data_IF_336418601559
#
_entry.id   IF_336418601559
#
_cell.length_a   1.000
_cell.length_b   1.000
_cell.length_c   1.000
_cell.angle_alpha   90.00
_cell.angle_beta   90.00
_cell.angle_gamma   90.00
#
_symmetry.space_group_name_H-M   'P 1'
#
loop_
_entity.id
_entity.type
_entity.pdbx_description
1 polymer ?
#
# COMPACT_ATOMS: atom_id res chain seq x y z
N UNK A 1 -43.70 -47.90 -39.22
CA UNK A 1 -43.61 -47.39 -37.80
C UNK A 1 -42.48 -46.39 -37.21
N UNK A 2 -43.33 -44.98 -36.99
CA UNK A 2 -42.70 -43.86 -36.92
C UNK A 2 -41.71 -43.82 -35.76
N UNK A 3 -40.30 -43.53 -36.08
CA UNK A 3 -39.18 -43.39 -35.52
C UNK A 3 -39.57 -41.71 -35.02
N UNK A 4 -39.56 -41.56 -33.69
CA UNK A 4 -39.91 -40.15 -32.83
C UNK A 4 -38.47 -39.96 -32.68
N UNK A 5 -38.21 -38.56 -32.72
CA UNK A 5 -36.97 -38.20 -32.48
C UNK A 5 -37.54 -37.53 -31.39
N UNK A 6 -36.32 -37.84 -30.09
CA UNK A 6 -36.57 -36.96 -28.86
C UNK A 6 -35.53 -35.90 -28.89
N UNK A 7 -35.71 -34.70 -28.94
CA UNK A 7 -34.86 -33.47 -28.76
C UNK A 7 -34.87 -33.08 -27.37
N UNK A 8 -33.52 -33.60 -26.95
CA UNK A 8 -33.01 -32.96 -25.13
C UNK A 8 -32.81 -31.66 -25.48
N UNK A 9 -33.44 -30.53 -25.27
CA UNK A 9 -32.64 -29.36 -24.94
C UNK A 9 -31.64 -29.55 -23.27
N UNK A 10 -30.64 -29.41 -24.13
CA UNK A 10 -29.38 -28.83 -22.30
C UNK A 10 -29.78 -27.56 -22.47
N UNK A 11 -30.46 -27.14 -21.47
CA UNK A 11 -29.86 -25.66 -20.81
C UNK A 11 -28.66 -25.48 -19.96
N UNK A 12 -27.68 -25.20 -20.58
CA UNK A 12 -26.65 -24.66 -20.41
C UNK A 12 -26.44 -23.62 -19.18
N UNK A 13 -26.79 -24.01 -17.89
CA UNK A 13 -26.93 -22.85 -17.11
C UNK A 13 -24.88 -22.15 -16.76
N UNK A 14 -24.60 -21.39 -17.02
CA UNK A 14 -23.67 -20.51 -16.69
C UNK A 14 -23.33 -19.58 -15.37
N UNK A 15 -23.28 -20.99 -14.54
CA UNK A 15 -22.96 -20.05 -13.14
C UNK A 15 -21.76 -19.14 -12.84
N UNK A 16 -21.88 -17.89 -13.78
CA UNK A 16 -20.67 -17.05 -13.18
C UNK A 16 -20.34 -16.81 -12.23
N UNK A 17 -19.43 -17.56 -11.37
CA UNK A 17 -19.99 -17.08 -9.88
C UNK A 17 -18.22 -15.72 -10.48
N UNK A 18 -18.73 -14.74 -9.89
CA UNK A 18 -17.82 -13.97 -9.48
C UNK A 18 -17.44 -13.71 -7.81
N UNK A 19 -15.94 -13.84 -8.02
CA UNK A 19 -15.48 -13.56 -6.72
C UNK A 19 -15.38 -12.34 -6.34
N UNK A 20 -16.91 -11.94 -5.70
CA UNK A 20 -16.86 -10.60 -5.26
C UNK A 20 -17.33 -10.71 -3.88
N UNK A 21 -16.56 -10.79 -2.78
CA UNK A 21 -16.76 -10.53 -1.18
C UNK A 21 -17.78 -9.40 -1.24
N UNK A 22 -19.08 -9.50 -0.91
CA UNK A 22 -19.96 -9.03 -0.73
C UNK A 22 -19.99 -9.37 0.84
N UNK A 23 -19.26 -7.82 1.65
CA UNK A 23 -19.51 -8.15 3.03
C UNK A 23 -21.19 -7.65 3.25
N UNK A 24 -21.43 -9.01 4.16
CA UNK A 24 -23.03 -8.86 4.59
C UNK A 24 -23.13 -8.86 5.89
N UNK A 25 -22.36 -7.34 6.59
CA UNK A 25 -22.41 -6.81 7.43
C UNK A 25 -23.64 -6.11 8.17
N UNK A 26 -25.01 -6.81 8.29
CA UNK A 26 -26.17 -5.96 8.59
C UNK A 26 -25.54 -5.08 9.47
N UNK A 27 -25.60 -3.27 9.52
CA UNK A 27 -26.09 -2.39 10.10
C UNK A 27 -25.06 -2.09 11.54
N UNK A 28 -25.09 -2.35 12.25
CA UNK A 28 -24.09 -2.45 13.79
C UNK A 28 -22.76 -3.12 14.37
N UNK A 29 -23.17 -4.34 14.15
CA UNK A 29 -21.92 -5.80 14.50
C UNK A 29 -21.31 -5.39 13.61
N UNK A 30 -21.29 -5.25 12.23
CA UNK A 30 -20.14 -4.81 11.28
C UNK A 30 -19.57 -3.98 11.40
N UNK A 31 -20.44 -2.67 12.49
CA UNK A 31 -19.00 -1.34 12.81
C UNK A 31 -18.69 -1.75 13.80
N UNK A 32 -19.12 -2.29 15.15
CA UNK A 32 -18.72 -2.81 16.01
C UNK A 32 -17.10 -3.70 15.66
N UNK A 33 -17.30 -4.61 14.95
CA UNK A 33 -15.92 -4.79 14.27
C UNK A 33 -15.21 -4.25 13.59
N UNK A 34 -15.53 -3.67 13.16
CA UNK A 34 -14.65 -2.24 12.40
C UNK A 34 -13.52 -1.35 13.78
N UNK A 35 -14.20 -1.03 14.35
CA UNK A 35 -13.72 -0.17 15.77
C UNK A 35 -12.74 -1.30 16.43
N UNK A 36 -13.21 -2.51 16.54
CA UNK A 36 -12.31 -3.57 16.99
C UNK A 36 -11.38 -3.88 16.11
N UNK A 37 -11.17 -3.84 14.78
CA UNK A 37 -10.03 -4.23 14.20
C UNK A 37 -9.39 -2.48 14.14
N UNK A 38 -9.60 -1.50 14.00
CA UNK A 38 -9.16 -0.80 14.26
C UNK A 38 -8.31 0.22 15.44
N UNK A 39 -8.69 -0.51 16.59
CA UNK A 39 -8.53 -0.43 17.96
C UNK A 39 -7.10 -1.64 17.80
N UNK A 40 -7.15 -2.80 17.46
CA UNK A 40 -6.11 -3.74 16.93
C UNK A 40 -4.91 -3.14 16.27
N UNK A 41 -4.93 -2.53 15.37
CA UNK A 41 -4.01 -1.95 14.63
C UNK A 41 -3.47 -0.65 14.75
N UNK A 42 -4.15 0.36 15.95
CA UNK A 42 -3.64 1.43 16.71
C UNK A 42 -2.63 0.44 17.50
N UNK A 43 -2.95 -0.24 18.39
CA UNK A 43 -2.04 -1.57 19.28
C UNK A 43 -0.99 -1.82 18.91
N UNK A 44 -0.99 -2.27 17.29
CA UNK A 44 0.49 -3.01 16.44
C UNK A 44 1.31 -1.92 16.08
N UNK A 45 0.72 -0.61 15.57
CA UNK A 45 1.55 0.15 14.75
C UNK A 45 2.20 0.81 16.44
N UNK A 46 1.28 1.23 18.03
CA UNK A 46 2.26 1.89 19.14
C UNK A 46 3.15 0.80 19.18
N UNK A 47 3.20 -0.62 19.02
CA UNK A 47 3.95 -1.47 19.35
C UNK A 47 5.59 -1.45 18.24
N UNK A 48 4.81 -1.38 16.81
CA UNK A 48 5.97 -1.28 16.44
C UNK A 48 6.53 0.29 16.53
N UNK A 49 6.41 1.53 17.15
CA UNK A 49 7.05 2.49 17.49
C UNK A 49 7.89 2.37 18.36
N UNK A 50 7.30 1.35 19.63
CA UNK A 50 8.15 1.28 20.29
C UNK A 50 9.44 0.44 20.19
N UNK A 51 9.01 -0.61 19.64
CA UNK A 51 10.34 -1.83 18.72
C UNK A 51 11.69 -0.54 18.01
N UNK A 52 10.93 0.59 17.30
CA UNK A 52 11.49 1.32 16.48
C UNK A 52 12.67 2.62 17.29
N UNK A 53 12.55 2.07 18.89
CA UNK A 53 12.99 3.18 20.15
C UNK A 53 11.98 4.51 20.49
N UNK A 54 11.12 4.03 20.41
CA UNK A 54 9.87 4.81 21.03
C UNK A 54 9.62 6.16 20.83
N UNK A 55 10.11 6.70 19.14
CA UNK A 55 9.67 8.32 18.82
C UNK A 55 9.02 7.52 17.46
N UNK A 56 8.17 8.48 16.56
CA UNK A 56 7.61 8.90 15.42
C UNK A 56 8.70 8.55 14.34
N UNK A 57 8.98 7.36 13.87
CA UNK A 57 10.13 7.48 12.72
C UNK A 57 9.34 7.98 11.31
N UNK A 58 10.38 7.79 10.32
CA UNK A 58 10.45 7.68 8.81
C UNK A 58 9.19 6.09 8.39
N UNK A 59 8.18 6.69 8.08
CA UNK A 59 7.04 5.98 7.26
C UNK A 59 6.77 6.12 5.77
N UNK A 60 8.11 5.22 5.33
CA UNK A 60 7.40 5.22 3.76
C UNK A 60 5.92 4.49 4.02
N UNK A 61 5.71 4.88 2.27
CA UNK A 61 4.15 4.48 1.84
C UNK A 61 4.54 3.87 0.30
N UNK A 62 4.54 2.54 0.53
CA UNK A 62 4.49 2.24 -1.11
C UNK A 62 5.87 1.70 -1.45
N UNK A 63 6.23 1.69 -3.19
CA UNK A 63 7.74 1.25 -3.15
C UNK A 63 8.52 2.25 -3.19
N UNK A 64 9.55 1.59 -2.80
CA UNK A 64 10.88 1.74 -2.32
C UNK A 64 11.94 1.83 -3.21
N UNK A 65 11.38 0.97 -4.22
CA UNK A 65 12.48 0.92 -5.34
C UNK A 65 11.58 1.56 -6.85
N UNK A 66 12.85 1.89 -7.35
CA UNK A 66 12.06 3.10 -8.60
C UNK A 66 12.98 2.29 -9.53
N UNK A 67 12.56 2.76 -10.72
CA UNK A 67 12.99 2.39 -12.55
C UNK A 67 13.19 3.69 -13.32
N UNK A 68 13.93 4.03 -13.96
CA UNK A 68 14.76 4.54 -14.26
C UNK A 68 14.97 4.69 -15.99
N UNK A 69 14.31 5.48 -16.85
CA UNK A 69 14.16 4.63 -18.74
C UNK A 69 13.06 3.65 -18.30
N UNK A 70 13.22 2.95 -20.02
CA UNK A 70 11.75 2.24 -20.07
C UNK A 70 12.59 0.70 -20.40
N UNK A 71 12.20 -0.62 -19.78
CA UNK A 71 12.75 -2.00 -20.29
C UNK A 71 12.63 -1.64 -21.86
N UNK A 72 14.03 -2.06 -22.80
CA UNK A 72 14.33 -2.48 -23.92
C UNK A 72 13.11 -3.62 -24.29
N UNK A 73 12.43 -3.54 -25.53
CA UNK A 73 11.70 -4.87 -25.39
C UNK A 73 12.93 -6.57 -25.80
N UNK A 74 14.00 -6.55 -25.63
CA UNK A 74 14.50 -7.77 -25.37
C UNK A 74 14.87 -8.04 -24.25
N UNK A 75 14.33 -7.63 -23.50
CA UNK A 75 15.15 -7.25 -21.88
C UNK A 75 13.79 -7.88 -20.96
N UNK A 76 12.87 -8.06 -21.59
CA UNK A 76 11.20 -8.46 -20.91
C UNK A 76 11.27 -9.01 -19.85
N UNK A 77 11.50 -9.90 -19.13
CA UNK A 77 12.15 -10.56 -18.28
C UNK A 77 12.79 -9.49 -16.99
N UNK A 78 13.63 -9.03 -17.56
CA UNK A 78 14.07 -7.85 -16.24
C UNK A 78 13.26 -7.25 -15.50
N UNK A 79 12.33 -6.89 -15.87
CA UNK A 79 10.92 -6.40 -15.09
C UNK A 79 10.68 -7.46 -13.95
N UNK A 80 10.16 -8.24 -14.47
CA UNK A 80 9.85 -9.63 -13.66
C UNK A 80 10.98 -10.22 -12.60
N UNK A 81 12.51 -10.40 -12.92
CA UNK A 81 13.76 -10.18 -12.58
C UNK A 81 13.50 -9.03 -11.30
N UNK A 82 13.55 -7.90 -11.33
CA UNK A 82 13.95 -7.42 -10.23
C UNK A 82 12.15 -7.19 -9.50
N UNK A 83 11.18 -7.17 -9.90
CA UNK A 83 9.83 -7.54 -9.00
C UNK A 83 10.16 -8.69 -8.34
N UNK A 84 11.01 -9.75 -8.45
CA UNK A 84 11.30 -10.71 -7.73
C UNK A 84 12.31 -10.91 -7.11
N UNK A 85 13.11 -9.80 -6.65
CA UNK A 85 14.39 -9.42 -6.11
C UNK A 85 15.55 -10.30 -6.44
N UNK A 86 15.64 -11.02 -7.78
CA UNK A 86 16.44 -10.96 -8.37
C UNK A 86 17.86 -10.43 -8.82
N UNK A 87 18.53 -9.55 -7.81
CA UNK A 87 19.58 -8.76 -8.05
C UNK A 87 20.39 -9.07 -7.30
N UNK A 88 21.84 -9.04 -7.79
CA UNK A 88 23.16 -9.41 -7.61
C UNK A 88 24.19 -8.39 -8.04
N UNK A 89 25.02 -8.20 -6.81
CA UNK A 89 26.30 -7.41 -7.22
C UNK A 89 27.25 -8.30 -8.15
N UNK A 90 27.33 -7.35 -9.80
CA UNK A 90 28.61 -8.31 -10.24
C UNK A 90 29.83 -7.71 -9.52
N UNK A 91 30.07 -6.94 -8.45
CA UNK A 91 31.36 -6.03 -8.45
C UNK A 91 31.07 -5.47 -6.86
N UNK A 92 32.03 -5.30 -5.89
CA UNK A 92 32.30 -4.60 -4.79
C UNK A 92 31.23 -3.16 -5.19
N UNK A 93 30.29 -3.10 -4.48
CA UNK A 93 29.42 -1.69 -4.60
C UNK A 93 30.30 -0.60 -3.25
N UNK A 94 29.80 0.47 -3.51
CA UNK A 94 30.27 1.67 -2.84
C UNK A 94 29.69 1.83 -1.31
N UNK A 95 30.34 1.72 -0.36
CA UNK A 95 30.01 2.24 1.08
C UNK A 95 29.33 3.77 0.70
N UNK A 96 27.87 4.17 2.17
CA UNK A 96 28.07 5.31 1.86
C UNK A 96 28.87 6.36 2.43
N UNK A 97 29.18 7.47 1.61
CA UNK A 97 29.93 8.33 1.82
C UNK A 97 29.69 9.06 3.55
N UNK A 98 28.69 8.95 3.72
CA UNK A 98 28.41 9.59 5.41
C UNK A 98 27.81 8.37 5.88
N UNK A 99 27.38 8.46 7.36
CA UNK A 99 26.66 7.50 7.87
C UNK A 99 25.51 7.58 8.06
N UNK A 100 24.83 9.47 8.08
CA UNK A 100 23.63 9.60 8.16
C UNK A 100 23.34 10.67 6.94
N UNK A 101 21.73 10.89 6.72
CA UNK A 101 21.12 11.40 5.33
C UNK A 101 20.24 12.46 6.06
N UNK A 102 19.70 13.03 5.27
CA UNK A 102 18.12 13.42 5.56
C UNK A 102 16.55 13.45 5.10
N UNK A 103 15.83 12.72 5.36
CA UNK A 103 14.81 12.88 4.77
C UNK A 103 14.13 14.06 4.78
N UNK A 104 13.94 14.85 3.54
CA UNK A 104 12.96 16.21 3.69
C UNK A 104 11.72 16.20 2.96
N UNK A 105 10.31 16.69 3.67
CA UNK A 105 9.08 16.58 3.44
C UNK A 105 8.60 17.77 2.67
N UNK A 106 7.59 17.85 1.99
CA UNK A 106 7.06 18.80 1.35
C UNK A 106 6.84 20.04 1.92
N UNK A 107 6.84 20.13 3.44
CA UNK A 107 6.43 20.95 4.17
C UNK A 107 7.44 21.94 4.79
N UNK A 108 8.60 21.53 4.84
CA UNK A 108 10.29 21.95 5.07
C UNK A 108 10.62 21.09 6.01
N UNK A 109 9.80 20.35 7.21
CA UNK A 109 10.19 19.03 7.97
C UNK A 109 11.45 18.49 7.50
N UNK A 110 12.37 17.65 8.28
CA UNK A 110 13.35 17.43 8.36
C UNK A 110 13.70 16.08 9.52
N UNK A 111 14.13 15.00 8.55
CA UNK A 111 14.60 14.02 9.83
C UNK A 111 16.21 13.28 9.41
N UNK A 112 16.99 13.62 10.07
CA UNK A 112 18.29 12.56 10.16
C UNK A 112 17.87 11.77 10.25
N UNK A 113 18.84 10.44 9.27
CA UNK A 113 18.21 9.08 9.12
C UNK A 113 19.45 8.70 9.05
N UNK A 114 19.79 7.46 9.39
CA UNK A 114 20.74 6.29 9.04
C UNK A 114 20.93 5.64 7.57
N UNK A 115 21.97 5.61 7.07
CA UNK A 115 22.31 4.94 5.81
C UNK A 115 22.69 4.02 5.68
N UNK A 116 22.41 3.42 4.59
CA UNK A 116 22.62 1.58 4.85
C UNK A 116 23.93 2.10 3.10
N UNK A 117 24.72 0.95 3.18
CA UNK A 117 25.99 1.10 1.83
C UNK A 117 25.00 0.68 0.84
N UNK A 118 25.46 0.71 -0.44
CA UNK A 118 25.26 0.35 -1.82
C UNK A 118 24.84 -1.47 -1.84
N UNK A 119 25.63 -2.02 -0.91
CA UNK A 119 25.40 -3.43 -0.76
C UNK A 119 24.06 -3.58 0.32
N UNK A 120 24.05 -2.97 1.57
CA UNK A 120 22.76 -3.08 2.62
C UNK A 120 21.28 -2.35 1.59
N UNK A 121 21.44 -2.21 1.27
CA UNK A 121 20.61 -1.54 0.39
C UNK A 121 20.34 -2.54 -1.05
N UNK A 122 21.42 -3.07 -1.60
CA UNK A 122 20.86 -4.17 -2.54
C UNK A 122 20.42 -5.12 -1.97
N UNK A 123 20.57 -6.05 -0.88
CA UNK A 123 20.25 -6.89 0.20
C UNK A 123 18.31 -6.50 0.17
N UNK A 124 18.53 -5.31 0.74
CA UNK A 124 16.77 -5.51 1.18
C UNK A 124 15.96 -4.69 0.27
N UNK A 125 16.53 -4.52 -1.04
CA UNK A 125 15.73 -5.09 -2.73
C UNK A 125 15.55 -6.30 -2.79
N UNK A 126 16.60 -7.08 -2.70
CA UNK A 126 16.32 -8.41 -2.98
C UNK A 126 15.16 -9.06 -1.79
N UNK A 127 15.79 -8.65 -0.72
CA UNK A 127 14.33 -9.45 0.27
C UNK A 127 13.16 -8.94 0.09
N UNK A 128 12.78 -7.91 -0.33
CA UNK A 128 11.76 -6.96 -0.72
C UNK A 128 10.83 -7.90 -1.67
N UNK A 129 11.46 -8.85 -2.57
CA UNK A 129 11.50 -9.08 -4.23
C UNK A 129 9.75 -9.93 -3.74
N UNK A 130 9.15 -9.94 -4.26
CA UNK A 130 7.79 -10.39 -4.20
C UNK A 130 7.49 -11.73 -5.50
N UNK A 131 6.69 -12.82 -5.16
CA UNK A 131 6.50 -13.88 -6.40
C UNK A 131 7.88 -14.62 -6.44
N UNK A 132 7.32 -15.68 -7.17
CA UNK A 132 8.77 -16.04 -7.67
C UNK A 132 9.09 -16.30 -9.02
N UNK A 133 10.29 -16.27 -9.64
CA UNK A 133 10.63 -16.23 -10.92
C UNK A 133 12.04 -17.27 -10.94
N UNK A 134 11.88 -18.28 -10.98
CA UNK A 134 13.21 -19.00 -10.77
C UNK A 134 13.99 -19.56 -12.01
N UNK A 135 13.06 -19.13 -13.47
CA UNK A 135 13.87 -18.78 -14.81
C UNK A 135 14.27 -17.39 -14.94
N UNK A 136 13.96 -16.45 -14.08
CA UNK A 136 14.52 -15.27 -14.66
C UNK A 136 16.19 -15.30 -14.02
N UNK A 137 17.08 -14.58 -15.37
CA UNK A 137 18.09 -14.49 -14.88
C UNK A 137 18.43 -12.57 -13.83
N UNK A 138 19.29 -13.33 -13.28
CA UNK A 138 19.19 -12.30 -11.99
C UNK A 138 19.87 -11.42 -12.54
N UNK A 139 19.17 -9.57 -11.94
CA UNK A 139 20.06 -8.12 -12.81
C UNK A 139 21.67 -8.62 -11.94
N UNK A 140 22.52 -8.29 -13.18
CA UNK A 140 23.50 -7.74 -12.34
C UNK A 140 24.10 -6.02 -12.04
N UNK A 141 23.88 -5.65 -10.99
CA UNK A 141 24.35 -4.40 -10.83
C UNK A 141 25.82 -4.28 -10.89
N UNK A 142 26.36 -3.69 -11.85
CA UNK A 142 28.04 -2.88 -12.37
C UNK A 142 28.05 -1.64 -11.25
N UNK A 143 27.35 -1.18 -10.66
CA UNK A 143 27.70 0.35 -10.06
C UNK A 143 26.42 0.65 -9.47
N UNK A 144 26.89 1.55 -8.50
CA UNK A 144 26.23 2.23 -7.95
C UNK A 144 26.54 3.84 -7.36
N UNK A 145 25.33 4.56 -7.50
CA UNK A 145 25.86 5.92 -6.91
C UNK A 145 24.87 6.51 -6.11
N UNK A 146 24.96 7.95 -5.24
CA UNK A 146 24.30 8.12 -4.25
C UNK A 146 23.16 9.34 -4.78
N UNK A 147 21.87 9.27 -4.53
CA UNK A 147 20.59 9.97 -5.37
C UNK A 147 19.60 10.37 -4.25
N UNK A 148 19.01 11.52 -4.46
CA UNK A 148 17.48 10.84 -3.80
C UNK A 148 16.28 10.55 -4.37
N UNK A 149 15.37 10.14 -4.02
CA UNK A 149 13.79 9.83 -4.76
C UNK A 149 13.26 10.32 -3.72
N UNK A 150 11.47 10.95 -4.51
CA UNK A 150 10.68 10.72 -3.71
C UNK A 150 10.03 10.28 -3.72
N UNK A 151 9.52 9.70 -2.42
CA UNK A 151 8.50 8.61 -1.74
C UNK A 151 7.33 9.49 -1.14
N UNK A 152 6.44 8.18 -1.39
CA UNK A 152 4.80 8.75 -0.54
C UNK A 152 5.30 8.40 1.12
N UNK A 153 4.84 8.83 1.87
CA UNK A 153 4.90 8.56 3.48
C UNK A 153 3.58 8.99 4.18
N UNK A 154 3.02 8.76 5.29
CA UNK A 154 2.11 8.94 6.26
C UNK A 154 1.87 10.56 6.57
N UNK A 155 2.93 11.34 6.55
CA UNK A 155 2.99 12.44 6.50
C UNK A 155 3.68 13.81 5.61
N UNK A 156 3.08 12.95 4.34
CA UNK A 156 3.02 14.01 3.09
C UNK A 156 4.07 13.35 2.23
N UNK A 157 3.94 13.52 0.70
CA UNK A 157 5.55 13.75 0.40
C UNK A 157 6.84 13.64 0.87
N UNK A 158 7.76 13.18 0.60
CA UNK A 158 8.76 13.45 0.99
C UNK A 158 10.21 13.17 0.03
N UNK A 159 11.52 13.54 0.14
CA UNK A 159 12.54 13.25 -0.63
C UNK A 159 13.47 12.70 0.10
N UNK A 160 13.82 11.21 0.01
CA UNK A 160 14.55 10.54 1.18
C UNK A 160 15.94 10.21 0.12
N UNK A 161 16.97 9.81 1.06
CA UNK A 161 17.98 9.43 0.40
C UNK A 161 18.29 8.30 -0.34
N UNK A 162 18.84 7.95 -1.40
CA UNK A 162 18.47 6.42 -2.35
C UNK A 162 19.82 6.07 -2.74
N UNK A 163 20.35 5.28 -3.37
CA UNK A 163 21.15 4.27 -4.22
C UNK A 163 20.12 4.42 -5.46
N UNK A 164 21.29 5.15 -6.88
CA UNK A 164 20.97 4.71 -7.75
C UNK A 164 21.62 3.44 -8.18
N UNK A 165 21.58 1.99 -9.37
CA UNK A 165 22.33 1.20 -9.33
C UNK A 165 22.02 1.25 -10.85
N UNK A 166 23.31 0.67 -11.41
CA UNK A 166 23.70 0.66 -13.09
C UNK A 166 23.42 -0.62 -13.34
N UNK A 167 22.54 -1.22 -14.20
CA UNK A 167 22.82 -2.53 -14.50
C UNK A 167 23.30 -3.09 -15.74
N UNK A 168 23.81 -4.49 -15.70
CA UNK A 168 24.53 -4.77 -16.77
C UNK A 168 23.81 -5.42 -18.35
N UNK A 169 23.72 -4.63 -19.52
CA UNK A 169 23.02 -5.07 -20.58
C UNK A 169 22.10 -3.84 -20.67
N UNK A 170 21.52 -2.87 -20.25
CA UNK A 170 20.80 -2.57 -20.53
C UNK A 170 20.79 -1.08 -19.82
N UNK A 171 20.34 0.36 -20.60
CA UNK A 171 20.22 1.29 -20.00
C UNK A 171 19.05 1.89 -18.74
N UNK A 172 18.44 0.91 -18.41
CA UNK A 172 17.62 1.02 -17.42
C UNK A 172 18.69 1.13 -16.00
N UNK A 173 17.70 2.18 -15.11
CA UNK A 173 18.68 2.36 -13.83
C UNK A 173 17.46 1.82 -13.16
N UNK A 174 17.82 1.68 -11.64
CA UNK A 174 16.74 0.91 -10.56
C UNK A 174 17.31 1.65 -9.39
N UNK A 175 16.51 2.71 -8.50
CA UNK A 175 16.65 3.19 -7.42
C UNK A 175 16.10 2.07 -6.16
N UNK A 176 16.73 2.86 -4.90
CA UNK A 176 16.57 2.25 -3.73
C UNK A 176 16.45 3.02 -2.51
N UNK A 177 15.72 3.01 -1.92
CA UNK A 177 15.67 4.29 -0.69
C UNK A 177 16.68 3.41 0.17
N UNK A 178 17.52 4.13 1.23
CA UNK A 178 18.59 3.84 1.46
C UNK A 178 18.87 3.94 3.36
N UNK A 179 17.66 3.84 3.81
CA UNK A 179 17.32 4.67 5.03
C UNK A 179 17.47 3.10 5.83
N UNK A 180 17.97 2.84 7.04
CA UNK A 180 17.97 1.69 7.81
C UNK A 180 16.47 1.62 8.56
N UNK A 181 16.33 0.57 8.79
CA UNK A 181 15.63 -0.25 9.18
C UNK A 181 15.33 0.54 11.15
N UNK A 182 16.35 0.33 11.16
CA UNK A 182 16.39 1.42 12.55
C UNK A 182 15.35 2.74 13.03
N UNK A 183 15.58 3.04 11.44
CA UNK A 183 14.83 4.33 11.91
C UNK A 183 13.43 4.63 11.06
N UNK A 184 12.88 3.62 10.70
CA UNK A 184 11.81 3.31 10.04
C UNK A 184 10.80 2.46 10.95
N UNK A 185 9.40 2.97 10.84
CA UNK A 185 8.16 2.27 11.35
C UNK A 185 7.69 1.02 10.21
N UNK A 186 8.09 -0.30 10.76
CA UNK A 186 7.64 -1.38 9.83
C UNK A 186 6.50 -2.19 10.51
N UNK A 187 5.17 -1.93 10.18
CA UNK A 187 4.20 -2.88 10.74
C UNK A 187 4.11 -3.70 10.17
N UNK A 188 4.08 -5.33 11.04
CA UNK A 188 3.85 -6.69 10.14
C UNK A 188 2.16 -6.47 9.88
N UNK A 189 1.87 -6.47 8.48
CA UNK A 189 0.03 -7.10 8.80
C UNK A 189 -0.09 -8.47 9.45
N UNK A 190 -1.78 -8.52 10.25
CA UNK A 190 -2.22 -9.76 10.16
C UNK A 190 -1.67 -10.49 9.59
N UNK A 191 -1.87 -11.61 9.77
CA UNK A 191 -2.26 -12.80 9.00
C UNK A 191 -3.33 -12.86 8.38
N UNK A 192 -3.21 -13.23 7.26
CA UNK A 192 -4.56 -13.50 6.29
C UNK A 192 -5.47 -14.71 6.59
N UNK A 193 -6.62 -14.89 6.78
CA UNK A 193 -7.44 -15.57 7.24
C UNK A 193 -8.30 -15.49 5.89
N UNK A 194 -8.45 -16.96 5.19
CA UNK A 194 -8.84 -16.53 3.61
C UNK A 194 -10.39 -16.90 4.17
N UNK A 195 -10.60 -17.12 5.39
CA UNK A 195 -12.55 -17.60 5.46
C UNK A 195 -12.79 -16.33 6.61
N UNK A 196 -11.98 -15.79 7.00
CA UNK A 196 -12.71 -14.35 7.86
C UNK A 196 -11.38 -13.06 7.14
N UNK A 197 -11.62 -12.72 5.75
CA UNK A 197 -11.29 -11.42 5.57
C UNK A 197 -11.53 -10.18 5.97
N UNK A 198 -10.55 -9.81 6.28
CA UNK A 198 -10.70 -7.98 6.94
C UNK A 198 -11.71 -7.44 6.24
N UNK A 199 -12.66 -6.84 7.47
CA UNK A 199 -13.80 -6.07 6.95
C UNK A 199 -13.35 -4.08 6.65
N UNK A 200 -14.07 -4.06 5.86
CA UNK A 200 -13.95 -2.46 5.49
C UNK A 200 -13.78 -1.80 4.24
N UNK A 201 -14.02 -0.79 3.63
CA UNK A 201 -13.64 -0.33 2.34
C UNK A 201 -12.23 -0.16 2.25
N UNK A 202 -11.64 -0.88 1.19
CA UNK A 202 -10.11 -0.38 1.26
C UNK A 202 -9.81 1.29 0.79
N UNK A 203 -9.05 1.72 1.40
CA UNK A 203 -8.28 3.18 1.50
C UNK A 203 -7.55 3.40 0.78
N UNK A 204 -7.42 4.08 -0.38
CA UNK A 204 -5.91 4.59 -1.28
C UNK A 204 -4.82 5.67 -0.50
N UNK A 205 -5.70 6.98 0.09
CA UNK A 205 -4.98 7.83 0.17
C UNK A 205 -6.00 8.71 1.24
N UNK A 206 -5.42 9.68 2.09
CA UNK A 206 -5.66 10.70 2.11
C UNK A 206 -5.07 11.80 1.71
N UNK A 207 -5.69 13.10 2.07
CA UNK A 207 -5.18 14.43 1.89
C UNK A 207 -5.42 15.26 2.75
N UNK A 208 -4.55 16.13 3.41
CA UNK A 208 -4.89 16.91 4.51
C UNK A 208 -3.58 17.95 4.51
N UNK A 209 -3.53 19.09 5.35
CA UNK A 209 -2.35 19.98 6.26
C UNK A 209 -1.86 18.65 7.67
N UNK A 210 -0.47 19.10 7.43
CA UNK A 210 0.01 18.35 9.35
C UNK A 210 -0.65 19.10 10.59
N UNK A 211 -0.74 20.44 9.82
CA UNK A 211 -2.06 21.00 11.39
C UNK A 211 -3.51 21.13 11.03
N UNK A 212 -3.83 20.44 9.85
CA UNK A 212 -5.16 20.17 9.71
C UNK A 212 -5.90 19.11 10.93
N UNK A 213 -7.05 18.91 10.87
CA UNK A 213 -8.10 18.22 11.74
C UNK A 213 -8.99 17.23 10.48
N UNK A 214 -9.09 18.19 9.45
CA UNK A 214 -10.25 17.40 8.61
C UNK A 214 -9.07 16.26 7.44
N UNK A 215 -9.60 15.78 7.04
CA UNK A 215 -9.36 14.50 6.18
C UNK A 215 -9.78 14.25 5.18
N UNK A 216 -9.50 14.27 3.71
CA UNK A 216 -10.03 14.07 2.71
C UNK A 216 -9.89 12.74 2.21
N UNK A 217 -10.38 11.61 2.18
CA UNK A 217 -10.16 10.60 2.38
C UNK A 217 -10.88 9.87 0.80
N UNK A 218 -9.68 9.33 0.14
CA UNK A 218 -10.03 8.55 -1.04
C UNK A 218 -9.80 7.38 -1.37
N UNK A 219 -11.20 6.89 -1.78
CA UNK A 219 -11.31 5.20 -2.03
C UNK A 219 -12.35 4.80 -3.45
N UNK A 220 -11.89 3.33 -3.56
CA UNK A 220 -13.11 3.30 -4.59
C UNK A 220 -14.14 2.87 -3.76
N UNK A 221 -15.56 3.20 -4.62
CA UNK A 221 -16.60 3.16 -3.86
C UNK A 221 -17.68 3.06 -5.49
N UNK A 222 -19.49 2.97 -5.09
CA UNK A 222 -20.10 3.29 -5.76
C UNK A 222 -19.89 4.16 -6.75
N UNK A 223 -20.48 3.85 -8.15
CA UNK A 223 -20.60 5.13 -9.19
C UNK A 223 -21.72 6.30 -8.59
N UNK A 224 -23.29 5.84 -8.48
CA UNK A 224 -24.01 6.20 -8.29
C UNK A 224 -23.91 6.79 -6.82
N UNK A 225 -25.04 7.66 -6.32
CA UNK A 225 -24.99 7.92 -4.99
C UNK A 225 -26.32 7.55 -4.64
N UNK A 226 -26.48 7.24 -3.26
CA UNK A 226 -27.49 6.17 -2.58
C UNK A 226 -28.94 6.77 -2.89
N UNK A 227 -29.26 7.67 -3.67
CA UNK A 227 -30.80 7.64 -4.47
C UNK A 227 -30.75 6.67 -5.18
N UNK A 228 -29.63 5.85 -5.89
CA UNK A 228 -29.92 5.31 -7.76
C UNK A 228 -29.24 3.74 -7.12
N UNK A 229 -30.33 3.17 -7.76
CA UNK A 229 -29.78 1.37 -7.82
C UNK A 229 -28.46 1.78 -8.24
N UNK A 230 -27.89 0.70 -7.51
CA UNK A 230 -26.51 -0.27 -7.28
C UNK A 230 -25.23 1.49 -7.28
N UNK A 231 -26.09 2.45 -6.26
CA UNK A 231 -25.94 3.55 -5.42
C UNK A 231 -25.03 3.50 -4.12
N UNK A 232 -24.10 4.16 -3.63
CA UNK A 232 -23.62 4.72 -2.48
C UNK A 232 -23.59 5.51 -1.80
N UNK A 233 -23.66 6.32 -0.53
CA UNK A 233 -23.35 7.84 -0.31
C UNK A 233 -22.08 6.83 1.00
N UNK A 234 -21.33 7.77 1.42
CA UNK A 234 -20.09 7.32 2.59
C UNK A 234 -19.85 8.44 3.22
N UNK A 235 -19.80 7.85 4.81
CA UNK A 235 -19.82 8.99 5.79
C UNK A 235 -18.00 7.94 6.69
N UNK A 236 -17.26 8.84 7.25
CA UNK A 236 -16.05 8.27 7.87
C UNK A 236 -15.70 8.88 9.10
N UNK A 237 -15.57 7.79 9.76
CA UNK A 237 -14.91 8.62 11.31
C UNK A 237 -13.53 8.00 11.67
N UNK A 238 -13.27 8.53 12.25
CA UNK A 238 -11.43 8.15 12.98
C UNK A 238 -11.73 7.23 14.32
N UNK A 239 -10.44 6.16 14.27
CA UNK A 239 -10.10 6.21 15.43
C UNK A 239 -8.82 6.40 15.90
N UNK A 240 -8.43 7.10 17.07
CA UNK A 240 -7.20 8.16 16.97
C UNK A 240 -6.22 7.34 18.29
N UNK A 241 -5.21 7.19 18.19
CA UNK A 241 -4.06 7.35 19.49
C UNK A 241 -3.03 8.45 19.27
N UNK A 242 -1.79 8.46 19.90
CA UNK A 242 -1.05 9.62 20.64
C UNK A 242 -0.04 8.98 18.67
N UNK A 243 0.10 7.55 18.29
CA UNK A 243 0.96 7.90 17.31
C UNK A 243 0.44 7.26 15.71
N UNK A 244 -1.21 7.30 15.57
CA UNK A 244 -1.61 6.90 14.53
C UNK A 244 -3.19 7.17 14.41
N UNK A 245 -3.89 7.08 13.17
CA UNK A 245 -5.18 7.35 13.16
C UNK A 245 -5.51 5.97 11.92
N UNK A 246 -6.26 5.70 12.68
CA UNK A 246 -6.90 4.74 11.81
C UNK A 246 -8.47 5.14 11.35
N UNK A 247 -8.91 4.94 9.88
CA UNK A 247 -9.95 5.86 8.93
C UNK A 247 -11.08 4.28 8.63
N UNK A 248 -12.08 4.83 9.22
CA UNK A 248 -12.81 4.00 8.82
C UNK A 248 -14.11 4.67 8.17
N UNK A 249 -14.41 3.96 6.28
CA UNK A 249 -15.28 4.04 5.85
C UNK A 249 -16.64 3.71 6.02
N UNK A 250 -17.67 4.49 6.15
CA UNK A 250 -18.62 3.46 6.26
C UNK A 250 -19.27 4.01 4.97
N UNK A 251 -19.94 2.97 4.19
CA UNK A 251 -21.10 2.27 2.81
C UNK A 251 -22.42 2.40 3.32
N UNK A 252 -23.23 3.34 2.65
CA UNK A 252 -25.14 3.58 3.39
C UNK A 252 -25.02 3.25 1.81
N UNK A 253 -25.52 2.00 1.49
CA UNK A 253 -25.90 1.74 -0.03
C UNK A 253 -27.55 1.72 -0.54
N UNK A 254 -28.41 1.85 -1.60
CA UNK A 254 -29.22 1.97 -1.45
C UNK A 254 -30.59 1.35 -0.96
N UNK A 255 -30.05 0.24 -1.53
CA UNK A 255 -30.67 -1.04 -1.51
C UNK A 255 -29.66 -2.15 -1.07
N UNK A 256 -29.87 -3.62 -0.62
CA UNK A 256 -28.95 -4.70 0.00
C UNK A 256 -29.76 -5.99 -1.10
N UNK A 257 -30.36 -5.40 -1.55
CA UNK A 257 -31.01 -6.95 -3.08
C UNK A 257 -30.89 -6.77 -4.23
N UNK A 258 -30.07 -5.67 -4.56
CA UNK A 258 -30.15 -5.30 -5.90
C UNK A 258 -29.00 -6.13 -6.66
N UNK A 259 -29.09 -6.46 -7.87
CA UNK A 259 -27.84 -7.25 -9.08
C UNK A 259 -27.15 -5.78 -9.17
N UNK A 260 -26.13 -5.73 -8.79
CA UNK A 260 -25.34 -4.92 -9.43
C UNK A 260 -24.00 -5.12 -10.27
N UNK A 261 -23.63 -4.79 -11.15
CA UNK A 261 -22.46 -4.63 -11.88
C UNK A 261 -20.91 -4.34 -10.71
N UNK A 262 -20.14 -4.94 -10.34
CA UNK A 262 -19.09 -4.60 -10.16
C UNK A 262 -18.11 -3.62 -10.31
N UNK A 263 -18.69 -2.55 -11.03
CA UNK A 263 -17.37 -1.32 -11.65
C UNK A 263 -17.43 0.07 -10.48
N UNK A 264 -16.22 -0.50 -10.07
CA UNK A 264 -15.62 0.53 -9.06
C UNK A 264 -15.73 1.72 -9.62
N UNK A 265 -15.48 3.16 -8.79
CA UNK A 265 -15.23 4.42 -9.32
C UNK A 265 -14.39 5.31 -7.99
N UNK A 266 -13.44 6.15 -8.78
CA UNK A 266 -13.19 6.88 -7.58
C UNK A 266 -13.76 8.17 -6.65
N UNK A 267 -13.92 7.78 -5.34
CA UNK A 267 -14.66 8.23 -4.37
C UNK A 267 -14.18 9.27 -2.87
N UNK A 268 -14.48 10.02 -2.82
CA UNK A 268 -13.79 11.07 -1.51
C UNK A 268 -15.14 11.27 -0.83
N UNK A 269 -14.65 10.73 0.51
CA UNK A 269 -15.51 11.48 2.19
C UNK A 269 -14.05 12.15 2.46
N UNK A 270 -14.90 13.14 3.94
CA UNK A 270 -14.15 14.10 4.88
C UNK A 270 -14.60 13.20 6.23
N UNK A 271 -13.60 13.11 7.30
CA UNK A 271 -13.57 12.63 8.18
C UNK A 271 -12.34 14.14 9.24
N UNK A 272 -13.11 14.07 10.36
CA UNK A 272 -12.75 14.87 11.26
C UNK A 272 -11.84 14.70 12.24
N UNK A 273 -10.21 14.95 12.53
CA UNK A 273 -10.19 14.71 13.75
C UNK A 273 -10.34 15.15 15.00
N UNK A 274 -10.33 14.51 15.99
CA UNK A 274 -10.07 15.12 17.84
C UNK A 274 -9.31 15.99 17.93
N UNK A 275 -7.69 16.07 17.21
CA UNK A 275 -7.10 16.90 17.27
C UNK A 275 -5.95 16.75 15.82
N UNK A 276 -5.29 17.61 15.72
CA UNK A 276 -4.48 17.90 14.51
C UNK A 276 -4.00 16.86 13.97
N UNK A 277 -3.54 16.46 13.07
CA UNK A 277 -2.63 15.03 12.45
C UNK A 277 -1.12 15.16 12.95
N UNK A 278 -0.57 15.52 12.71
CA UNK A 278 0.62 16.52 13.20
C UNK A 278 1.50 15.43 12.49
N UNK A 279 2.22 14.24 13.46
CA UNK A 279 3.34 13.53 12.81
C UNK A 279 2.83 12.17 12.88
N UNK A 280 1.33 11.85 13.17
CA UNK A 280 0.71 10.59 13.62
C UNK A 280 0.45 10.06 12.07
N UNK A 281 0.65 8.53 12.04
CA UNK A 281 0.41 7.83 10.94
C UNK A 281 -0.94 7.53 10.66
N UNK A 282 -1.14 7.78 9.42
CA UNK A 282 -2.38 7.41 8.89
C UNK A 282 -2.62 5.78 8.29
N UNK A 283 -3.75 4.99 9.10
CA UNK A 283 -3.67 3.86 8.82
C UNK A 283 -5.03 3.41 7.93
N UNK A 284 -4.95 2.13 7.01
CA UNK A 284 -6.03 1.81 7.00
C UNK A 284 -7.06 0.64 7.64
N UNK A 285 -8.48 0.78 7.89
CA UNK A 285 -8.92 -0.67 8.41
C UNK A 285 -8.64 -1.84 8.40
N UNK A 286 -8.23 -2.42 7.23
CA UNK A 286 -8.19 -4.02 6.73
C UNK A 286 -7.36 -4.83 7.46
N UNK A 287 -6.17 -3.75 7.18
CA UNK A 287 -4.87 -4.57 7.83
C UNK A 287 -4.10 -3.68 8.67
N UNK A 288 -4.44 -2.48 9.01
CA UNK A 288 -3.90 -1.52 9.78
C UNK A 288 -2.13 -1.01 8.97
N UNK A 289 -2.60 -1.02 7.77
CA UNK A 289 -1.20 -0.48 6.91
C UNK A 289 -0.93 0.96 7.08
N UNK A 290 0.22 1.52 6.89
CA UNK A 290 0.41 3.11 6.69
C UNK A 290 -0.37 3.06 5.20
N UNK A 291 -1.04 4.20 5.03
CA UNK A 291 -1.24 4.65 3.71
C UNK A 291 -1.16 6.44 3.45
N UNK A 292 -0.44 6.94 2.47
CA UNK A 292 -0.15 7.67 1.72
C UNK A 292 -0.75 9.22 2.51
N UNK A 293 -0.24 10.09 2.84
CA UNK A 293 -0.77 11.33 2.83
C UNK A 293 -0.55 12.06 1.60
N UNK A 294 -1.49 12.94 0.98
CA UNK A 294 -0.71 13.50 -0.53
C UNK A 294 -0.56 14.91 -0.55
#
# INVERSE_FOLDING_TARGET
MARRRWMLWIAVVAILSGCGSAGNGRGADGLDQLHQQARDALARYDKAVLDAGGHQGFVPVGELTGQLGDWEPKNGDNKQALLSGRVLAAAALPAAPRRTGKVVWKNGATQTVPLLSADEALNQMAAAGAGSCPECVPLEVTGARMTTMRIQTTRGPATAPAWEYTLKGTGVRVTRVTVASSATIHVTPPSSDPYNPPGGVAIGSVTTTTSGRQLTVAFTGARGPRSQPCGADYSAEAVESANAVVIIVIEHRHAGDEACLALGAQRATTVELAQPLGTRAVLEVQHGMPIPVR
#
